data_IF_684348244256
#
_entry.id   IF_684348244256
#
_cell.length_a   1.000
_cell.length_b   1.000
_cell.length_c   1.000
_cell.angle_alpha   90.00
_cell.angle_beta   90.00
_cell.angle_gamma   90.00
#
_symmetry.space_group_name_H-M   'P 1'
#
loop_
_entity.id
_entity.type
_entity.pdbx_description
1 polymer ?
#
# COMPACT_ATOMS: atom_id res chain seq x y z
N UNK A 1 -15.18 25.08 -38.54
CA UNK A 1 -16.18 23.85 -37.70
C UNK A 1 -15.90 22.78 -38.33
N UNK A 2 -15.16 21.45 -37.27
CA UNK A 2 -14.97 20.97 -36.16
C UNK A 2 -13.11 21.01 -36.06
N UNK A 3 -12.38 22.02 -35.26
CA UNK A 3 -11.11 21.65 -34.57
C UNK A 3 -11.18 21.34 -33.39
N UNK A 4 -11.96 20.22 -33.12
CA UNK A 4 -11.62 19.44 -31.62
C UNK A 4 -11.43 18.43 -31.29
N UNK A 5 -10.36 18.55 -31.52
CA UNK A 5 -9.29 17.47 -30.50
C UNK A 5 -9.54 17.99 -29.09
N UNK A 6 -10.84 17.59 -28.09
CA UNK A 6 -10.63 18.13 -26.76
C UNK A 6 -9.85 17.67 -25.87
N UNK A 7 -8.87 16.69 -26.75
CA UNK A 7 -7.46 16.03 -25.55
C UNK A 7 -6.10 16.62 -26.41
N UNK A 8 -6.12 17.01 -26.77
CA UNK A 8 -5.31 17.61 -27.90
C UNK A 8 -4.46 17.21 -28.93
N UNK A 9 -4.15 18.04 -30.03
CA UNK A 9 -2.94 17.38 -30.65
C UNK A 9 -3.78 18.11 -32.65
N UNK A 10 -2.93 18.92 -32.81
CA UNK A 10 -2.92 19.24 -34.68
C UNK A 10 -2.65 20.64 -34.79
N UNK A 11 -2.21 21.25 -35.77
CA UNK A 11 -0.78 20.88 -36.50
C UNK A 11 -0.24 22.44 -36.79
N UNK A 12 1.19 22.61 -37.27
CA UNK A 12 2.18 23.29 -36.95
C UNK A 12 2.00 24.50 -37.93
N UNK A 13 2.00 26.02 -36.93
CA UNK A 13 2.03 26.60 -37.92
C UNK A 13 3.11 27.78 -37.81
N UNK A 14 4.24 28.07 -38.26
CA UNK A 14 5.39 29.04 -38.08
C UNK A 14 6.73 28.98 -38.21
N UNK A 15 7.60 29.14 -39.24
CA UNK A 15 8.74 29.12 -39.03
C UNK A 15 9.54 30.15 -37.29
N UNK A 16 10.76 29.45 -37.15
CA UNK A 16 11.55 29.41 -36.14
C UNK A 16 12.52 30.78 -36.71
N UNK A 17 12.28 31.91 -35.32
CA UNK A 17 13.29 32.91 -35.78
C UNK A 17 14.82 32.91 -34.91
N UNK A 18 15.42 32.88 -36.04
CA UNK A 18 17.12 33.93 -35.47
C UNK A 18 18.11 33.19 -34.25
N UNK A 19 19.14 32.87 -34.82
CA UNK A 19 20.08 32.35 -33.75
C UNK A 19 21.06 33.00 -32.95
N UNK A 20 21.00 34.00 -32.37
CA UNK A 20 21.79 34.79 -32.36
C UNK A 20 21.94 35.26 -30.37
N UNK A 21 21.12 34.27 -29.81
CA UNK A 21 20.74 34.92 -28.47
C UNK A 21 21.55 33.67 -27.51
N UNK A 22 22.15 32.93 -27.95
CA UNK A 22 22.92 31.73 -27.30
C UNK A 22 24.45 31.64 -26.88
N UNK A 23 24.99 33.09 -26.71
CA UNK A 23 25.94 33.07 -26.41
C UNK A 23 26.36 34.11 -25.08
N UNK A 24 24.66 34.28 -24.42
CA UNK A 24 24.33 35.39 -23.45
C UNK A 24 24.11 34.43 -21.78
N UNK A 25 23.14 33.41 -22.75
CA UNK A 25 22.48 31.92 -22.21
C UNK A 25 23.81 30.97 -21.64
N UNK A 26 24.52 31.00 -21.96
CA UNK A 26 25.36 29.94 -21.72
C UNK A 26 26.21 30.49 -20.26
N UNK A 27 26.45 31.78 -20.09
CA UNK A 27 27.17 32.06 -18.90
C UNK A 27 26.11 32.07 -17.91
N UNK A 28 25.40 31.63 -17.50
CA UNK A 28 24.02 31.41 -16.69
C UNK A 28 24.25 30.16 -15.75
N UNK A 29 24.66 28.88 -16.27
CA UNK A 29 24.54 27.80 -16.24
C UNK A 29 25.19 27.29 -15.07
N UNK A 30 26.44 27.83 -14.32
CA UNK A 30 27.04 27.24 -13.15
C UNK A 30 26.24 27.41 -12.03
N UNK A 31 24.88 27.57 -11.80
CA UNK A 31 24.31 27.12 -10.71
C UNK A 31 22.94 26.66 -11.07
N UNK A 32 22.73 25.67 -12.18
CA UNK A 32 21.12 25.05 -12.32
C UNK A 32 20.67 23.81 -11.46
N UNK A 33 20.57 24.38 -9.91
CA UNK A 33 19.59 23.95 -9.16
C UNK A 33 18.13 23.95 -9.84
N UNK A 34 17.72 22.24 -10.36
CA UNK A 34 16.98 22.28 -10.90
C UNK A 34 15.29 22.99 -9.71
N UNK A 35 14.05 22.97 -10.53
CA UNK A 35 13.24 23.91 -10.08
C UNK A 35 12.84 23.03 -8.56
N UNK A 36 12.75 24.41 -7.43
CA UNK A 36 12.29 23.80 -6.54
C UNK A 36 11.25 22.65 -6.55
N UNK A 37 11.58 20.91 -5.79
CA UNK A 37 10.22 20.34 -5.88
C UNK A 37 10.20 20.00 -4.40
N UNK A 38 9.41 20.54 -3.34
CA UNK A 38 8.98 20.65 -2.04
C UNK A 38 7.91 19.70 -2.13
N UNK A 39 7.10 19.17 -2.70
CA UNK A 39 6.28 18.24 -2.67
C UNK A 39 6.63 16.86 -2.89
N UNK A 40 8.06 16.83 -4.12
CA UNK A 40 8.71 15.48 -4.29
C UNK A 40 9.61 15.08 -2.74
N UNK A 41 10.55 16.26 -2.53
CA UNK A 41 11.29 15.81 -1.31
C UNK A 41 10.33 15.62 0.18
N UNK A 42 8.77 16.37 0.32
CA UNK A 42 8.59 15.49 1.73
C UNK A 42 7.58 14.25 1.31
N UNK A 43 7.84 13.95 0.61
CA UNK A 43 7.21 12.88 -0.16
C UNK A 43 8.18 11.90 0.14
N UNK A 44 9.38 12.07 -0.23
CA UNK A 44 10.40 11.66 -0.22
C UNK A 44 11.05 10.96 1.80
N UNK A 45 10.55 12.37 2.00
CA UNK A 45 11.11 12.55 3.91
C UNK A 45 10.29 11.36 4.54
N UNK A 46 8.77 11.74 4.09
CA UNK A 46 7.31 11.15 4.41
C UNK A 46 8.11 9.17 4.50
N UNK A 47 8.55 8.69 3.05
CA UNK A 47 8.77 7.51 2.95
C UNK A 47 9.80 6.83 3.83
N UNK A 48 10.89 7.54 4.19
CA UNK A 48 11.90 7.31 5.30
C UNK A 48 11.47 7.33 6.72
N UNK A 49 10.54 8.26 7.24
CA UNK A 49 10.50 8.28 8.28
C UNK A 49 9.23 6.94 8.56
N UNK A 50 8.64 6.72 7.61
CA UNK A 50 7.76 5.42 8.08
C UNK A 50 8.44 4.47 7.62
N UNK A 51 9.13 3.97 7.06
CA UNK A 51 10.15 2.55 6.74
C UNK A 51 11.06 3.03 8.01
N UNK A 52 11.06 3.83 8.89
CA UNK A 52 11.99 3.74 10.26
C UNK A 52 11.08 3.56 10.92
N UNK A 53 9.82 3.63 11.03
CA UNK A 53 8.98 3.07 12.21
C UNK A 53 8.89 1.89 12.07
N UNK A 54 8.97 1.47 10.79
CA UNK A 54 8.61 -0.20 10.68
C UNK A 54 9.31 -0.94 10.94
N UNK A 55 11.04 -0.37 10.85
CA UNK A 55 11.96 -0.87 11.15
C UNK A 55 11.91 -1.02 13.09
N UNK A 56 11.76 -0.39 13.52
CA UNK A 56 11.47 0.33 14.73
C UNK A 56 10.73 -0.77 15.54
N UNK A 57 9.47 -0.66 14.69
CA UNK A 57 8.34 -1.90 15.40
C UNK A 57 8.85 -3.46 14.89
N UNK A 58 9.30 -3.23 14.02
CA UNK A 58 9.78 -4.83 13.39
C UNK A 58 10.95 -5.16 14.04
N UNK A 59 11.84 -5.05 14.38
CA UNK A 59 12.76 -5.45 15.55
C UNK A 59 13.87 -5.70 14.54
N UNK A 60 13.98 -4.42 12.93
CA UNK A 60 14.91 -5.15 11.75
C UNK A 60 14.49 -4.56 10.87
N UNK A 61 15.92 -4.80 9.61
CA UNK A 61 15.29 -4.39 8.27
C UNK A 61 14.78 -4.91 7.37
N UNK A 62 14.47 -6.11 7.98
CA UNK A 62 13.71 -7.26 7.14
C UNK A 62 12.29 -6.96 7.24
N UNK A 63 11.20 -7.47 6.57
CA UNK A 63 9.66 -6.56 6.51
C UNK A 63 9.26 -8.00 7.54
N UNK A 64 8.58 -7.31 8.86
CA UNK A 64 8.16 -8.37 9.54
C UNK A 64 6.49 -7.52 9.07
N UNK A 65 5.47 -8.97 9.09
CA UNK A 65 4.17 -8.70 8.71
C UNK A 65 3.73 -8.28 9.78
N UNK A 66 3.78 -8.21 10.66
CA UNK A 66 2.58 -7.33 11.77
C UNK A 66 2.73 -6.60 12.06
N UNK A 67 4.73 -5.88 12.09
CA UNK A 67 4.74 -4.26 11.60
C UNK A 67 4.60 -3.40 10.68
N UNK A 68 4.15 -3.93 9.35
CA UNK A 68 3.24 -3.82 8.22
C UNK A 68 2.47 -3.58 8.27
N UNK A 69 1.25 -4.61 9.13
CA UNK A 69 -0.14 -4.60 8.92
C UNK A 69 -0.48 -3.53 10.11
N UNK A 70 0.55 -3.85 11.58
CA UNK A 70 -0.18 -2.39 12.54
C UNK A 70 0.21 -0.97 11.61
N UNK A 71 0.84 -0.37 11.14
CA UNK A 71 1.62 0.67 10.27
C UNK A 71 0.55 1.03 9.20
N UNK A 72 0.00 -0.19 8.76
CA UNK A 72 -1.66 0.10 7.60
C UNK A 72 -1.22 -0.33 6.28
N UNK A 73 -0.48 -1.76 6.14
CA UNK A 73 -0.44 -2.35 4.74
C UNK A 73 -1.46 -2.56 4.48
N UNK A 74 -1.91 -3.10 3.03
CA UNK A 74 -3.25 -3.29 2.49
C UNK A 74 -3.62 -4.44 2.63
N UNK A 75 -4.50 -5.15 2.83
CA UNK A 75 -5.28 -6.82 3.01
C UNK A 75 -6.72 -6.17 3.17
N UNK A 76 -6.82 -7.31 1.51
CA UNK A 76 -8.79 -7.15 1.39
C UNK A 76 -9.73 -7.79 2.23
N UNK A 77 -9.08 -8.55 3.48
CA UNK A 77 -9.31 -8.86 4.75
C UNK A 77 -10.01 -7.53 5.74
N UNK A 78 -8.82 -7.30 6.03
CA UNK A 78 -9.07 -5.71 7.20
C UNK A 78 -10.15 -4.85 5.53
N UNK A 79 -10.04 -4.77 4.78
CA UNK A 79 -10.42 -3.70 4.17
C UNK A 79 -11.81 -3.62 4.14
N UNK A 80 -12.35 -4.65 3.97
CA UNK A 80 -13.50 -5.54 4.13
C UNK A 80 -14.39 -5.36 5.62
N UNK A 81 -13.47 -5.43 6.40
CA UNK A 81 -13.61 -5.21 7.82
C UNK A 81 -14.02 -3.96 8.14
N UNK A 82 -14.00 -2.81 7.56
CA UNK A 82 -13.97 -1.37 8.20
C UNK A 82 -12.73 -0.83 7.42
N UNK A 83 -11.62 -1.13 7.64
CA UNK A 83 -10.41 -0.28 7.16
C UNK A 83 -9.67 -0.20 5.95
N UNK A 84 -10.81 1.00 5.69
CA UNK A 84 -11.04 1.61 3.81
C UNK A 84 -9.61 2.41 4.04
N UNK A 85 -9.39 3.21 4.91
CA UNK A 85 -7.62 3.63 5.44
C UNK A 85 -6.71 3.20 4.61
N UNK A 86 -6.63 1.71 4.59
CA UNK A 86 -5.81 1.14 3.81
C UNK A 86 -5.35 1.10 2.53
N UNK A 87 -6.81 1.39 1.98
CA UNK A 87 -6.35 1.42 0.25
C UNK A 87 -5.43 2.75 0.23
N UNK A 88 -5.35 3.83 0.65
CA UNK A 88 -4.32 4.77 0.60
C UNK A 88 -2.74 4.66 1.51
N UNK A 89 -3.02 4.50 3.08
CA UNK A 89 -1.33 4.32 3.91
C UNK A 89 -0.62 3.31 3.32
N UNK A 90 -1.10 2.18 2.57
CA UNK A 90 -0.05 1.16 1.79
C UNK A 90 1.35 1.65 1.37
N UNK A 91 0.59 3.04 0.66
CA UNK A 91 1.51 3.30 -0.26
C UNK A 91 2.60 4.34 0.14
N UNK A 92 2.41 4.21 1.71
CA UNK A 92 4.31 4.68 2.70
C UNK A 92 4.92 3.39 3.21
N UNK A 93 4.63 2.32 3.06
CA UNK A 93 5.13 0.78 3.87
C UNK A 93 5.91 0.64 2.62
N UNK A 94 7.41 -0.40 3.39
CA UNK A 94 7.95 -0.87 2.11
C UNK A 94 8.42 -2.11 2.74
N UNK A 95 8.58 -3.17 1.78
CA UNK A 95 9.18 -4.27 2.33
C UNK A 95 10.66 -4.87 2.74
N UNK A 96 11.55 -3.67 2.53
CA UNK A 96 12.32 -3.62 2.70
C UNK A 96 13.12 -2.37 2.45
N UNK A 97 14.68 -2.21 2.43
CA UNK A 97 15.26 -1.61 2.25
C UNK A 97 15.07 -0.84 0.62
N UNK A 98 15.68 -2.09 0.10
CA UNK A 98 15.67 -2.21 -1.75
C UNK A 98 14.40 -1.89 -1.94
N UNK A 99 13.62 -1.99 -1.77
CA UNK A 99 12.17 -1.73 -1.75
C UNK A 99 11.62 -0.18 -1.91
N UNK A 100 12.92 0.36 -0.50
CA UNK A 100 12.36 1.42 -0.02
C UNK A 100 13.08 2.63 -1.38
N UNK A 101 14.20 1.97 -1.48
CA UNK A 101 15.64 2.71 -2.47
C UNK A 101 14.84 2.79 -4.08
N UNK A 102 14.25 1.79 -4.50
CA UNK A 102 13.44 1.99 -6.17
C UNK A 102 12.53 2.68 -5.68
N UNK A 103 11.55 2.77 -5.29
CA UNK A 103 10.39 3.61 -4.92
C UNK A 103 10.53 5.25 -4.84
N UNK A 104 11.96 4.84 -3.97
CA UNK A 104 12.54 6.66 -3.34
C UNK A 104 12.92 7.55 -5.13
N UNK A 105 14.15 6.42 -5.42
CA UNK A 105 14.20 7.05 -7.10
C UNK A 105 13.28 6.96 -8.15
N UNK A 106 12.49 6.10 -8.23
CA UNK A 106 11.68 6.04 -9.07
C UNK A 106 10.52 7.61 -9.08
N UNK A 107 10.34 7.92 -7.56
CA UNK A 107 9.89 8.85 -7.30
C UNK A 107 10.02 10.28 -7.76
N UNK A 108 11.46 10.58 -7.26
CA UNK A 108 12.38 11.44 -7.10
C UNK A 108 12.54 11.84 -8.98
N UNK A 109 12.74 10.49 -9.92
CA UNK A 109 12.55 11.04 -11.22
C UNK A 109 11.36 11.39 -11.83
N UNK A 110 10.26 10.50 -11.42
CA UNK A 110 8.64 10.76 -12.34
C UNK A 110 8.66 12.16 -11.51
N UNK A 111 8.33 11.93 -10.08
CA UNK A 111 7.45 13.38 -9.76
C UNK A 111 7.86 14.72 -9.72
N UNK A 112 9.19 14.66 -9.88
CA UNK A 112 9.77 16.33 -9.99
C UNK A 112 9.29 17.19 -11.53
N UNK A 113 9.69 16.38 -12.97
CA UNK A 113 8.62 17.01 -13.74
C UNK A 113 6.94 17.04 -13.55
N UNK A 114 6.65 16.12 -13.17
CA UNK A 114 5.12 16.58 -13.19
C UNK A 114 4.83 17.75 -12.08
N UNK A 115 5.79 17.36 -10.98
CA UNK A 115 5.46 18.76 -10.07
C UNK A 115 5.80 20.28 -10.30
N UNK A 116 6.73 20.52 -11.33
CA UNK A 116 7.45 21.49 -12.42
C UNK A 116 6.26 21.84 -13.36
N UNK A 117 5.73 20.92 -14.08
CA UNK A 117 4.90 21.49 -15.04
C UNK A 117 3.32 21.74 -14.81
N UNK A 118 3.00 20.56 -13.19
CA UNK A 118 1.90 20.71 -13.25
C UNK A 118 1.47 21.58 -11.56
N UNK A 119 2.63 22.38 -11.08
CA UNK A 119 2.87 22.52 -9.76
C UNK A 119 2.48 21.06 -8.71
N UNK A 120 2.99 21.97 -7.30
CA UNK A 120 3.20 21.12 -6.65
C UNK A 120 2.23 20.14 -5.68
N UNK A 121 0.81 21.00 -5.88
CA UNK A 121 -0.35 20.25 -5.46
C UNK A 121 -1.29 19.39 -6.36
N UNK A 122 -0.88 19.64 -7.69
CA UNK A 122 -1.20 18.85 -8.55
C UNK A 122 -0.68 17.10 -8.82
N UNK A 123 0.56 17.53 -8.17
CA UNK A 123 1.64 16.65 -8.27
C UNK A 123 1.16 15.41 -7.21
N UNK A 124 0.94 16.56 -5.93
CA UNK A 124 0.26 15.22 -4.67
C UNK A 124 -0.91 14.59 -4.93
N UNK A 125 -2.22 15.51 -5.84
CA UNK A 125 -3.60 14.84 -6.06
C UNK A 125 -2.71 14.20 -7.23
N UNK A 126 -2.34 13.83 -7.77
CA UNK A 126 -1.72 13.02 -8.69
C UNK A 126 -1.13 11.42 -8.20
N UNK A 127 -0.07 11.92 -7.21
CA UNK A 127 0.03 10.63 -6.70
C UNK A 127 -1.11 10.01 -5.34
N UNK A 128 -1.62 10.92 -4.96
CA UNK A 128 -3.09 10.25 -4.12
C UNK A 128 -3.61 9.46 -4.87
N UNK A 129 -4.46 10.07 -5.75
CA UNK A 129 -5.51 9.44 -6.07
C UNK A 129 -5.26 8.19 -6.97
N UNK A 130 -3.92 8.18 -7.53
CA UNK A 130 -3.60 7.17 -8.18
C UNK A 130 -3.13 6.03 -7.51
N UNK A 131 -2.03 6.40 -6.25
CA UNK A 131 -2.11 5.36 -5.11
C UNK A 131 -3.57 4.71 -4.58
N UNK A 132 -4.55 5.59 -4.17
CA UNK A 132 -5.76 4.81 -3.71
C UNK A 132 -6.63 4.01 -4.99
N UNK A 133 -6.20 4.44 -6.15
CA UNK A 133 -6.65 3.53 -7.28
C UNK A 133 -5.93 2.37 -7.58
N UNK A 134 -4.94 2.41 -7.36
CA UNK A 134 -3.33 1.49 -7.12
C UNK A 134 -4.28 0.01 -6.13
N UNK A 135 -4.37 0.89 -4.73
CA UNK A 135 -4.98 -0.32 -3.66
C UNK A 135 -6.40 -0.12 -4.12
N UNK A 136 -7.16 -0.09 -4.69
CA UNK A 136 -8.59 -0.59 -5.40
C UNK A 136 -8.73 -1.65 -5.96
N UNK A 137 -7.61 -1.69 -7.44
CA UNK A 137 -6.81 -2.68 -8.50
C UNK A 137 -6.88 -3.75 -7.46
N UNK A 138 -5.51 -3.63 -6.62
CA UNK A 138 -4.93 -4.55 -5.49
C UNK A 138 -6.06 -5.57 -5.46
N UNK A 139 -7.02 -5.01 -4.09
CA UNK A 139 -8.43 -5.24 -3.64
C UNK A 139 -9.09 -6.12 -4.59
N UNK A 140 -9.87 -5.37 -5.49
CA UNK A 140 -10.63 -6.01 -6.72
C UNK A 140 -9.89 -7.33 -6.94
N UNK A 141 -8.30 -7.42 -7.79
CA UNK A 141 -7.48 -8.63 -7.92
C UNK A 141 -7.66 -9.43 -6.61
N UNK A 142 -6.90 -9.27 -5.30
CA UNK A 142 -7.03 -10.23 -4.47
C UNK A 142 -8.46 -10.77 -4.11
N UNK A 143 -9.87 -10.22 -4.33
CA UNK A 143 -10.68 -10.56 -3.71
C UNK A 143 -10.96 -11.89 -4.87
N UNK A 144 -10.84 -11.48 -6.74
CA UNK A 144 -11.19 -12.23 -7.13
C UNK A 144 -10.18 -13.55 -7.15
N UNK A 145 -9.22 -13.59 -6.91
CA UNK A 145 -8.30 -14.45 -6.42
C UNK A 145 -8.25 -15.46 -5.36
N UNK A 146 -9.56 -14.92 -4.65
CA UNK A 146 -9.38 -15.71 -3.06
C UNK A 146 -7.99 -15.94 -2.05
N UNK A 147 -7.19 -14.71 -2.30
CA UNK A 147 -5.83 -14.28 -1.59
C UNK A 147 -6.24 -12.77 -0.65
N UNK A 148 -7.49 -12.90 0.38
CA UNK A 148 -7.81 -11.78 0.74
C UNK A 148 -6.79 -11.43 2.18
N UNK A 149 -6.04 -12.50 2.59
CA UNK A 149 -4.72 -12.23 3.70
C UNK A 149 -3.28 -12.05 3.17
N UNK A 150 -3.17 -11.66 1.98
CA UNK A 150 -1.83 -11.30 1.62
C UNK A 150 -1.84 -9.67 1.64
N UNK A 151 -0.60 -9.49 2.50
CA UNK A 151 -0.37 -8.10 2.91
C UNK A 151 0.12 -7.56 1.20
N UNK A 152 -0.22 -5.96 1.39
CA UNK A 152 0.74 -5.49 -0.14
C UNK A 152 1.20 -4.33 0.79
N UNK A 153 2.22 -3.40 -0.02
CA UNK A 153 2.94 -2.38 0.36
C UNK A 153 3.61 -1.55 -0.55
N UNK A 154 3.56 -0.22 -0.44
CA UNK A 154 4.79 -0.12 -1.68
C UNK A 154 4.26 1.52 -2.31
N UNK A 155 5.33 2.38 -2.29
CA UNK A 155 4.08 3.87 -3.15
C UNK A 155 4.46 3.63 -4.74
N UNK A 156 4.71 2.29 -5.21
CA UNK A 156 4.68 1.74 -6.62
C UNK A 156 3.53 2.27 -7.48
N UNK A 157 2.27 1.79 -6.80
CA UNK A 157 0.98 2.15 -7.33
C UNK A 157 0.63 3.74 -7.79
N UNK A 158 0.88 4.56 -6.92
CA UNK A 158 1.05 6.07 -7.09
C UNK A 158 2.35 6.62 -8.03
N UNK A 159 3.34 5.86 -7.87
CA UNK A 159 5.19 5.86 -9.06
C UNK A 159 4.15 5.45 -10.28
N UNK A 160 3.58 4.37 -10.52
CA UNK A 160 2.53 3.68 -12.04
C UNK A 160 1.71 4.78 -12.10
N UNK A 161 1.55 5.76 -11.60
CA UNK A 161 -0.10 6.89 -11.79
C UNK A 161 0.97 7.97 -12.13
N UNK A 162 2.11 8.37 -11.41
CA UNK A 162 2.86 9.60 -12.10
C UNK A 162 3.64 9.13 -13.75
N UNK A 163 3.83 7.97 -13.65
CA UNK A 163 4.28 7.47 -15.18
C UNK A 163 3.42 7.46 -15.93
N UNK A 164 2.50 7.04 -15.72
CA UNK A 164 0.58 7.60 -16.78
C UNK A 164 0.58 8.80 -17.00
N UNK A 165 1.02 9.72 -15.99
CA UNK A 165 0.73 11.07 -16.30
C UNK A 165 1.62 11.75 -16.97
N UNK A 166 2.84 10.92 -17.55
CA UNK A 166 3.87 11.67 -18.28
C UNK A 166 3.37 11.17 -19.47
N UNK A 167 2.83 10.06 -19.78
CA UNK A 167 2.67 9.13 -20.96
C UNK A 167 0.80 10.29 -21.69
N UNK A 168 0.16 10.55 -20.69
CA UNK A 168 -0.71 11.89 -20.97
C UNK A 168 -0.55 13.07 -20.77
N UNK A 169 0.84 13.65 -20.63
CA UNK A 169 1.35 14.53 -20.70
C UNK A 169 2.09 14.88 -21.92
N UNK A 170 3.29 13.89 -22.34
CA UNK A 170 3.25 13.80 -23.82
C UNK A 170 2.46 13.62 -24.82
N UNK A 171 1.34 13.00 -24.43
CA UNK A 171 -0.03 13.04 -25.44
C UNK A 171 -0.70 14.22 -25.83
N UNK A 172 -0.37 15.15 -24.84
CA UNK A 172 -1.01 16.41 -24.80
C UNK A 172 -0.41 17.68 -25.46
N UNK A 173 1.42 17.23 -25.23
CA UNK A 173 2.30 18.44 -25.64
C UNK A 173 3.11 17.72 -26.83
N UNK A 174 2.67 16.55 -27.89
CA UNK A 174 3.45 15.95 -28.96
C UNK A 174 3.62 16.74 -30.07
N UNK A 175 2.48 17.36 -30.07
CA UNK A 175 2.14 18.48 -31.56
C UNK A 175 2.68 19.89 -30.87
N UNK A 176 2.91 20.41 -29.99
CA UNK A 176 3.82 21.53 -29.50
C UNK A 176 5.27 21.85 -29.23
N UNK A 177 5.62 20.33 -29.07
CA UNK A 177 7.25 19.97 -28.90
C UNK A 177 7.62 20.00 -30.46
N UNK A 178 9.25 21.03 -30.51
CA UNK A 178 9.82 20.74 -31.54
C UNK A 178 10.18 19.31 -32.00
N UNK A 179 10.44 18.99 -33.24
CA UNK A 179 10.81 17.45 -33.27
C UNK A 179 11.59 16.94 -32.68
N UNK A 180 12.91 17.42 -32.32
CA UNK A 180 14.21 16.84 -31.57
C UNK A 180 13.60 16.69 -29.82
N UNK A 181 12.77 17.69 -29.33
CA UNK A 181 12.24 17.59 -27.99
C UNK A 181 11.46 16.50 -27.85
N UNK A 182 10.60 16.29 -28.94
CA UNK A 182 9.45 14.96 -29.00
C UNK A 182 10.25 14.01 -29.06
N UNK A 183 10.91 13.94 -29.37
CA UNK A 183 12.57 12.54 -29.52
C UNK A 183 12.79 12.39 -28.28
N UNK A 184 13.36 13.66 -27.97
CA UNK A 184 13.99 13.29 -26.63
C UNK A 184 12.70 12.94 -25.55
N UNK A 185 11.61 13.17 -24.90
CA UNK A 185 10.67 13.08 -24.18
C UNK A 185 9.97 11.38 -24.50
N UNK A 186 10.40 11.36 -25.98
CA UNK A 186 9.79 9.77 -26.25
C UNK A 186 10.33 8.82 -25.88
N UNK A 187 11.94 9.39 -26.47
CA UNK A 187 13.11 7.94 -25.86
C UNK A 187 13.24 8.55 -24.38
N UNK A 188 13.12 9.21 -23.42
CA UNK A 188 12.93 9.15 -21.92
C UNK A 188 11.46 7.82 -21.78
N UNK A 189 10.10 7.79 -21.97
CA UNK A 189 9.61 7.47 -22.01
C UNK A 189 9.54 5.90 -22.28
N UNK A 190 10.00 5.53 -23.08
CA UNK A 190 10.82 4.12 -23.56
C UNK A 190 11.69 4.04 -22.89
N UNK A 191 12.25 4.68 -22.19
CA UNK A 191 13.82 4.21 -21.75
C UNK A 191 13.29 3.80 -19.96
N UNK A 192 12.30 4.72 -19.19
CA UNK A 192 11.75 4.41 -18.52
C UNK A 192 10.70 3.34 -18.61
N UNK A 193 9.91 3.10 -19.11
CA UNK A 193 9.11 1.61 -19.61
C UNK A 193 10.21 0.54 -19.82
N UNK A 194 11.38 0.49 -20.71
CA UNK A 194 12.27 -0.60 -20.16
C UNK A 194 12.76 -0.70 -19.04
N UNK A 195 13.37 0.41 -18.11
CA UNK A 195 13.96 0.18 -16.67
C UNK A 195 12.92 -0.62 -15.75
N UNK A 196 12.00 0.05 -15.91
CA UNK A 196 10.45 -0.85 -15.41
C UNK A 196 10.23 -1.72 -15.69
N UNK A 197 10.44 -2.32 -16.92
CA UNK A 197 10.26 -4.13 -17.32
C UNK A 197 11.67 -4.49 -16.78
N UNK A 198 12.83 -3.84 -17.22
CA UNK A 198 13.61 -4.92 -16.09
C UNK A 198 13.91 -5.17 -15.39
N UNK A 199 13.60 -3.74 -14.20
CA UNK A 199 12.94 -4.30 -12.67
C UNK A 199 12.10 -5.32 -12.07
N UNK A 200 10.92 -5.24 -12.64
CA UNK A 200 9.52 -5.67 -13.17
C UNK A 200 10.24 -7.71 -13.39
N UNK A 201 10.84 -7.92 -14.10
CA UNK A 201 11.59 -9.23 -14.65
C UNK A 201 12.72 -9.50 -13.35
N UNK A 202 13.34 -8.67 -13.09
CA UNK A 202 14.44 -8.92 -12.04
C UNK A 202 13.70 -9.28 -10.83
N UNK A 203 12.99 -8.46 -10.42
CA UNK A 203 11.96 -7.95 -9.08
C UNK A 203 11.37 -10.02 -9.20
N UNK A 204 11.20 -10.34 -10.15
CA UNK A 204 10.06 -11.25 -10.15
C UNK A 204 11.29 -13.00 -10.24
N UNK A 205 12.35 -12.56 -11.12
CA UNK A 205 13.79 -13.44 -10.80
C UNK A 205 14.26 -13.35 -9.31
N UNK A 206 14.27 -12.66 -8.78
CA UNK A 206 14.58 -12.45 -7.16
C UNK A 206 13.42 -12.84 -6.09
N UNK A 207 12.72 -13.30 -6.55
CA UNK A 207 11.28 -13.88 -5.79
C UNK A 207 10.44 -12.73 -4.98
N UNK A 208 10.74 -11.57 -5.26
CA UNK A 208 10.15 -10.18 -4.70
C UNK A 208 8.62 -10.51 -5.25
N UNK A 209 7.87 -10.50 -4.55
CA UNK A 209 6.74 -10.36 -4.83
C UNK A 209 6.13 -8.87 -5.23
N UNK A 210 5.59 -8.48 -6.22
CA UNK A 210 5.05 -7.44 -7.28
C UNK A 210 3.65 -7.51 -7.25
N UNK A 211 3.06 -6.64 -7.24
CA UNK A 211 1.07 -6.07 -6.78
C UNK A 211 0.99 -5.54 -8.34
N UNK A 212 0.68 -6.46 -9.38
CA UNK A 212 0.72 -5.94 -11.18
C UNK A 212 -0.80 -5.42 -10.96
N UNK A 213 -1.72 -5.89 -10.15
CA UNK A 213 -3.07 -5.10 -10.08
C UNK A 213 -2.83 -3.65 -9.63
N UNK A 214 -1.89 -3.23 -8.53
CA UNK A 214 -1.79 -1.85 -7.78
C UNK A 214 -1.17 -1.11 -9.22
N UNK A 215 0.10 -1.38 -10.05
CA UNK A 215 0.70 -1.08 -10.59
C UNK A 215 -0.34 -0.52 -12.20
N UNK A 216 -1.44 -1.67 -12.52
CA UNK A 216 -2.07 -1.67 -13.64
C UNK A 216 -3.16 -0.84 -13.28
N UNK A 217 -3.61 -0.63 -11.58
CA UNK A 217 -4.71 0.59 -11.31
C UNK A 217 -4.51 1.97 -11.17
N UNK A 218 -3.33 2.25 -11.20
CA UNK A 218 -2.35 3.36 -10.76
C UNK A 218 -1.92 3.92 -12.41
N UNK A 219 -1.06 2.97 -13.52
CA UNK A 219 -0.95 3.61 -14.31
C UNK A 219 -2.30 4.06 -15.34
N UNK A 220 -3.06 3.34 -14.84
CA UNK A 220 -4.51 3.57 -16.17
C UNK A 220 -5.59 4.76 -15.60
N UNK A 221 -4.96 5.15 -13.86
CA UNK A 221 -5.85 6.39 -13.32
C UNK A 221 -5.11 7.14 -13.92
N UNK A 222 -3.98 7.08 -14.01
CA UNK A 222 -2.57 8.23 -14.32
C UNK A 222 -2.92 8.92 -15.24
N UNK A 223 -2.78 7.68 -16.52
CA UNK A 223 -3.36 8.50 -17.90
C UNK A 223 -4.62 9.28 -17.89
N UNK A 224 -5.34 8.51 -17.42
CA UNK A 224 -6.69 9.50 -17.43
C UNK A 224 -7.18 10.63 -16.52
N UNK A 225 -6.29 10.69 -15.48
CA UNK A 225 -6.45 11.83 -14.66
C UNK A 225 -5.30 12.72 -15.18
N UNK A 226 -3.96 12.57 -15.72
CA UNK A 226 -3.03 13.59 -16.05
C UNK A 226 -3.67 13.96 -17.50
N UNK A 227 -4.49 13.49 -18.55
CA UNK A 227 -5.18 14.07 -19.84
C UNK A 227 -6.44 15.12 -19.24
N UNK A 228 -6.63 14.82 -17.87
CA UNK A 228 -7.95 15.83 -17.38
C UNK A 228 -6.89 16.88 -16.36
N UNK A 229 -6.12 17.11 -15.57
CA UNK A 229 -5.26 17.39 -14.68
C UNK A 229 -5.25 19.15 -15.16
N UNK A 230 -5.19 20.22 -14.63
CA UNK A 230 -4.54 21.38 -14.69
C UNK A 230 -3.39 21.24 -15.18
N UNK A 231 -2.79 21.80 -16.25
CA UNK A 231 -1.09 22.12 -15.78
C UNK A 231 -0.63 23.38 -16.14
N UNK A 232 0.41 23.59 -15.51
CA UNK A 232 1.46 25.08 -15.60
C UNK A 232 1.37 25.54 -17.30
N UNK A 233 1.46 24.66 -17.86
CA UNK A 233 2.37 25.09 -19.68
C UNK A 233 0.87 24.96 -20.86
N UNK A 234 -0.23 24.58 -20.22
CA UNK A 234 -1.35 24.23 -21.38
C UNK A 234 -2.03 25.27 -21.16
N UNK A 235 -2.98 25.87 -21.61
CA UNK A 235 -4.28 26.44 -21.23
C UNK A 235 -5.54 25.64 -21.00
N UNK A 236 -6.05 25.86 -19.62
CA UNK A 236 -7.12 25.47 -18.91
C UNK A 236 -7.88 24.99 -19.32
N UNK A 237 -8.37 24.40 -19.33
CA UNK A 237 -9.93 23.54 -19.88
C UNK A 237 -11.46 23.79 -19.23
N UNK A 238 -12.04 23.69 -19.42
CA UNK A 238 -13.52 23.70 -18.61
C UNK A 238 -13.43 22.43 -18.02
N UNK A 239 -12.81 21.58 -17.94
CA UNK A 239 -12.87 20.59 -16.82
C UNK A 239 -11.64 20.41 -15.80
N UNK A 240 -10.43 21.66 -15.75
CA UNK A 240 -9.54 21.88 -15.09
C UNK A 240 -9.51 22.14 -13.72
N UNK A 241 -10.60 22.88 -13.38
CA UNK A 241 -11.27 23.47 -11.79
C UNK A 241 -11.81 22.06 -11.55
N UNK A 242 -12.93 20.94 -12.21
CA UNK A 242 -13.04 19.65 -11.09
C UNK A 242 -12.82 19.31 -11.01
N UNK A 243 -11.21 18.78 -11.90
CA UNK A 243 -9.96 17.75 -11.84
C UNK A 243 -8.91 18.48 -10.61
N UNK A 244 -8.54 19.69 -10.98
CA UNK A 244 -8.23 20.02 -9.86
C UNK A 244 -8.84 19.91 -8.23
N UNK A 245 -9.85 19.94 -8.15
CA UNK A 245 -10.44 19.83 -6.59
C UNK A 245 -10.67 17.96 -5.98
N UNK A 246 -10.65 17.76 -7.29
CA UNK A 246 -10.89 16.50 -7.44
C UNK A 246 -9.34 15.84 -6.83
N UNK A 247 -8.13 15.91 -7.32
CA UNK A 247 -7.22 15.86 -6.94
C UNK A 247 -6.54 16.61 -5.61
N UNK A 248 -6.46 17.61 -5.09
CA UNK A 248 -6.82 17.85 -3.80
C UNK A 248 -7.20 16.94 -2.71
N UNK A 249 -8.84 16.80 -3.08
CA UNK A 249 -9.22 15.90 -2.07
C UNK A 249 -8.42 14.54 -1.99
N UNK A 250 -8.23 13.94 -3.08
CA UNK A 250 -7.74 12.70 -3.00
C UNK A 250 -6.22 13.21 -2.39
N UNK A 251 -5.91 14.46 -2.14
CA UNK A 251 -4.37 14.89 -1.46
C UNK A 251 -4.88 14.21 -0.09
N UNK A 252 -6.06 15.28 0.41
CA UNK A 252 -6.53 15.42 1.65
C UNK A 252 -6.90 13.75 2.08
N UNK A 253 -7.89 13.13 1.37
CA UNK A 253 -8.09 11.98 1.42
C UNK A 253 -6.83 10.96 1.94
N UNK A 254 -5.92 10.80 1.00
CA UNK A 254 -4.40 10.03 1.74
C UNK A 254 -4.11 10.67 2.70
N UNK A 255 -4.31 11.70 3.17
CA UNK A 255 -3.36 12.40 4.18
C UNK A 255 -4.32 11.69 5.91
N UNK A 256 -5.80 11.69 5.22
CA UNK A 256 -6.57 11.21 6.33
C UNK A 256 -6.25 9.75 6.37
N UNK A 257 -6.24 9.11 5.32
CA UNK A 257 -5.90 7.54 5.22
C UNK A 257 -4.84 7.20 6.11
N UNK A 258 -3.67 7.66 6.26
CA UNK A 258 -2.44 7.79 6.77
C UNK A 258 -2.58 8.22 7.88
N UNK A 259 -3.33 8.83 9.02
CA UNK A 259 -3.51 9.89 9.68
C UNK A 259 -4.13 9.01 10.74
N UNK A 260 -5.66 7.87 10.12
CA UNK A 260 -6.26 6.85 10.75
C UNK A 260 -5.54 5.42 10.47
N UNK A 261 -4.42 5.53 9.72
CA UNK A 261 -3.26 4.12 10.44
C UNK A 261 -2.41 4.41 11.04
N UNK A 262 -1.75 5.76 11.40
CA UNK A 262 -0.77 6.17 12.82
C UNK A 262 -1.77 6.38 13.85
N UNK A 263 -3.49 6.77 13.91
CA UNK A 263 -3.91 6.89 14.61
C UNK A 263 -4.35 5.17 15.45
N UNK A 264 -4.52 4.11 14.75
CA UNK A 264 -4.52 2.98 14.73
C UNK A 264 -3.74 2.13 15.34
N UNK A 265 -2.28 2.41 14.48
CA UNK A 265 -1.21 1.79 15.59
C UNK A 265 -0.57 2.69 16.79
N UNK A 266 -1.08 3.68 17.69
CA UNK A 266 -0.98 4.63 18.58
C UNK A 266 -2.30 3.82 19.73
N UNK A 267 -3.37 4.02 18.79
CA UNK A 267 -4.64 3.76 19.93
C UNK A 267 -4.92 2.54 19.53
N UNK A 268 -4.74 1.34 19.55
CA UNK A 268 -5.45 -0.15 19.02
C UNK A 268 -6.55 -0.24 19.93
N UNK A 269 -7.33 -0.95 18.59
CA UNK A 269 -8.77 -0.95 19.00
C UNK A 269 -8.75 -2.60 18.67
N UNK A 270 -9.92 -3.63 19.57
CA UNK A 270 -10.21 -4.62 19.38
C UNK A 270 -10.56 -5.11 17.86
N UNK A 271 -10.50 -6.18 17.35
CA UNK A 271 -11.13 -6.47 16.18
C UNK A 271 -11.74 -7.79 16.16
N UNK A 272 -12.24 -8.68 14.99
CA UNK A 272 -13.31 -9.84 14.83
C UNK A 272 -12.28 -10.81 14.13
N UNK A 273 -11.75 -11.75 14.80
CA UNK A 273 -11.24 -12.88 14.23
C UNK A 273 -12.09 -13.56 13.81
N UNK A 274 -12.43 -14.05 13.03
CA UNK A 274 -13.50 -14.98 12.13
C UNK A 274 -12.58 -16.35 11.57
N UNK A 275 -13.17 -17.38 12.21
CA UNK A 275 -13.51 -18.95 12.17
C UNK A 275 -14.74 -19.42 11.77
N UNK A 276 -14.44 -20.75 10.95
CA UNK A 276 -15.49 -21.70 10.94
C UNK A 276 -16.71 -21.61 11.94
N UNK A 277 -17.64 -20.87 11.68
CA UNK A 277 -18.90 -20.54 12.46
C UNK A 277 -18.35 -20.17 13.76
N UNK A 278 -17.27 -19.47 14.23
CA UNK A 278 -17.22 -18.99 15.05
C UNK A 278 -16.30 -17.89 15.16
N UNK A 279 -16.35 -16.50 16.39
CA UNK A 279 -15.85 -15.07 16.23
C UNK A 279 -15.23 -15.15 17.60
N UNK A 280 -14.06 -14.20 17.88
CA UNK A 280 -13.64 -13.43 18.91
C UNK A 280 -13.10 -11.98 18.48
N UNK A 281 -13.49 -11.54 19.58
CA UNK A 281 -12.76 -10.13 19.44
C UNK A 281 -11.44 -10.10 20.17
N UNK A 282 -10.44 -9.62 19.83
CA UNK A 282 -9.15 -9.65 19.53
C UNK A 282 -8.36 -8.51 19.28
N UNK A 283 -7.36 -8.72 20.38
CA UNK A 283 -6.24 -7.66 20.57
C UNK A 283 -5.73 -7.01 18.56
N UNK A 284 -6.17 -5.85 18.55
CA UNK A 284 -5.92 -4.77 17.24
C UNK A 284 -4.95 -5.62 16.04
N UNK A 285 -3.69 -6.17 16.97
CA UNK A 285 -2.35 -5.95 16.41
C UNK A 285 -1.91 -7.30 16.57
N UNK A 286 -2.78 -8.51 16.37
CA UNK A 286 -3.09 -9.41 15.77
C UNK A 286 -3.08 -9.35 13.95
N UNK A 287 -2.89 -9.98 13.26
CA UNK A 287 -3.03 -10.02 11.50
C UNK A 287 -3.58 -11.18 11.50
N UNK A 288 -5.09 -10.80 11.36
CA UNK A 288 -5.79 -12.15 10.79
C UNK A 288 -5.20 -12.93 9.51
N UNK A 289 -5.30 -14.49 9.35
CA UNK A 289 -5.10 -15.29 8.31
C UNK A 289 -6.42 -15.92 7.93
N UNK A 290 -6.45 -16.82 7.16
CA UNK A 290 -7.33 -17.61 6.90
C UNK A 290 -7.86 -18.58 8.34
N UNK A 291 -9.55 -18.80 8.15
CA UNK A 291 -9.84 -20.11 8.98
C UNK A 291 -9.47 -19.68 10.62
N UNK A 292 -9.49 -18.50 11.20
CA UNK A 292 -9.60 -17.96 12.17
C UNK A 292 -8.29 -18.40 12.79
N UNK A 293 -7.00 -17.91 11.75
CA UNK A 293 -5.33 -18.07 12.27
C UNK A 293 -5.47 -16.49 12.26
N UNK A 294 -4.52 -15.84 13.39
CA UNK A 294 -4.09 -14.57 13.25
C UNK A 294 -2.99 -15.01 14.03
N UNK A 295 -1.69 -13.64 13.92
CA UNK A 295 -0.49 -13.70 14.22
C UNK A 295 -0.34 -12.32 14.70
N UNK A 296 0.51 -13.07 16.35
CA UNK A 296 1.26 -11.62 17.42
C UNK A 296 2.33 -10.72 16.65
N UNK A 297 2.53 -9.78 17.10
CA UNK A 297 3.84 -9.21 16.82
C UNK A 297 4.95 -10.08 17.81
N UNK A 298 4.42 -10.38 18.71
CA UNK A 298 5.24 -10.81 19.91
C UNK A 298 5.46 -12.98 19.60
N UNK A 299 5.28 -13.35 18.36
CA UNK A 299 5.83 -14.54 18.28
C UNK A 299 4.81 -15.51 18.34
N UNK A 300 3.34 -15.38 18.60
CA UNK A 300 2.62 -16.35 19.04
C UNK A 300 1.81 -16.56 17.91
N UNK A 301 1.31 -17.39 17.52
CA UNK A 301 0.16 -17.63 16.28
C UNK A 301 -0.61 -18.75 17.07
N UNK A 302 -2.15 -17.88 16.62
CA UNK A 302 -3.58 -18.38 17.42
C UNK A 302 -4.39 -18.91 16.10
N UNK A 303 -5.60 -20.11 16.49
CA UNK A 303 -6.14 -20.56 15.91
C UNK A 303 -7.52 -20.55 16.38
N UNK A 304 -8.33 -20.01 16.20
CA UNK A 304 -10.06 -20.32 16.75
C UNK A 304 -10.71 -20.74 15.86
N UNK A 305 -11.52 -22.01 16.35
CA UNK A 305 -11.95 -23.54 15.28
C UNK A 305 -13.29 -23.83 16.10
N UNK A 306 -14.33 -24.17 15.71
CA UNK A 306 -15.36 -25.10 16.24
C UNK A 306 -15.57 -26.06 15.53
N UNK A 307 -14.88 -27.14 16.26
CA UNK A 307 -14.82 -28.94 16.61
C UNK A 307 -15.89 -29.94 16.69
N UNK A 308 -16.53 -31.03 16.07
CA UNK A 308 -16.69 -32.06 16.75
C UNK A 308 -15.69 -32.59 17.49
N UNK A 309 -16.70 -33.03 18.62
CA UNK A 309 -15.39 -33.22 19.28
C UNK A 309 -14.49 -32.76 20.42
N UNK A 310 -14.62 -33.02 22.04
CA UNK A 310 -13.66 -32.06 22.79
C UNK A 310 -12.37 -33.04 22.67
N UNK A 311 -11.90 -32.12 23.44
CA UNK A 311 -10.03 -32.95 23.64
C UNK A 311 -10.21 -32.83 25.35
N UNK A 312 -9.77 -34.41 25.39
CA UNK A 312 -9.89 -34.83 26.86
C UNK A 312 -8.31 -34.87 27.32
N UNK A 313 -8.10 -34.08 28.79
CA UNK A 313 -6.98 -34.01 29.79
C UNK A 313 -6.78 -33.11 29.79
N UNK A 314 -7.58 -32.28 29.58
CA UNK A 314 -6.60 -30.70 30.38
C UNK A 314 -7.19 -30.39 31.67
N UNK A 315 -6.68 -29.28 32.70
CA UNK A 315 -7.48 -29.21 33.83
C UNK A 315 -8.26 -27.56 33.61
N UNK A 316 -9.63 -27.06 34.03
CA UNK A 316 -10.59 -26.71 33.80
C UNK A 316 -10.33 -24.87 34.60
N UNK A 317 -10.36 -24.39 33.70
CA UNK A 317 -9.77 -22.39 33.84
C UNK A 317 -11.52 -21.87 33.59
N UNK A 318 -11.55 -20.93 34.46
CA UNK A 318 -12.68 -19.87 33.94
C UNK A 318 -12.42 -18.90 32.92
N UNK A 319 -12.90 -18.94 31.86
CA UNK A 319 -12.35 -17.71 30.77
C UNK A 319 -13.48 -16.99 30.47
N UNK A 320 -14.22 -15.80 30.23
CA UNK A 320 -14.88 -15.42 29.42
C UNK A 320 -16.55 -15.53 30.15
N UNK A 321 -17.05 -15.93 31.11
CA UNK A 321 -17.90 -16.34 31.75
C UNK A 321 -18.13 -17.92 31.08
N UNK A 322 -17.44 -18.58 31.11
CA UNK A 322 -17.76 -20.19 31.01
C UNK A 322 -16.16 -21.01 31.22
N UNK A 323 -16.19 -22.36 31.32
CA UNK A 323 -15.51 -22.99 31.88
C UNK A 323 -14.84 -23.72 30.26
N UNK A 324 -13.61 -23.17 30.28
CA UNK A 324 -12.49 -24.29 29.31
C UNK A 324 -11.88 -25.30 29.83
N UNK A 325 -11.43 -26.29 29.49
CA UNK A 325 -10.01 -27.54 29.25
C UNK A 325 -9.34 -26.65 28.55
N UNK A 326 -7.55 -26.52 29.62
CA UNK A 326 -7.01 -25.96 29.18
C UNK A 326 -5.73 -27.30 29.54
N UNK A 327 -5.30 -27.60 28.55
CA UNK A 327 -4.14 -28.98 27.81
C UNK A 327 -2.77 -28.09 26.98
N UNK A 328 -1.89 -28.33 27.76
CA UNK A 328 -0.39 -27.86 27.42
C UNK A 328 -0.06 -29.60 26.14
N UNK A 329 0.27 -29.53 24.87
CA UNK A 329 0.65 -30.45 24.55
C UNK A 329 1.93 -29.99 23.47
N UNK A 330 1.86 -31.00 22.56
CA UNK A 330 3.27 -30.47 21.71
C UNK A 330 1.74 -30.68 20.02
N UNK A 331 2.48 -29.74 19.12
CA UNK A 331 1.88 -30.33 17.33
C UNK A 331 2.76 -31.61 17.08
N UNK A 332 2.14 -31.82 15.95
CA UNK A 332 2.47 -32.89 14.94
C UNK A 332 4.10 -33.07 14.96
N UNK A 333 4.90 -31.73 15.00
CA UNK A 333 6.06 -31.59 15.05
C UNK A 333 6.54 -31.55 15.89
N UNK A 334 6.17 -31.41 16.87
CA UNK A 334 6.88 -31.20 18.65
C UNK A 334 6.97 -30.12 19.08
N UNK A 335 6.69 -29.19 18.62
CA UNK A 335 6.54 -27.89 18.83
C UNK A 335 5.45 -27.74 20.04
N UNK A 336 5.66 -26.86 21.08
CA UNK A 336 4.97 -26.67 22.60
C UNK A 336 4.05 -25.71 22.29
N UNK A 337 2.50 -26.58 22.51
CA UNK A 337 1.26 -25.97 22.25
C UNK A 337 0.35 -25.54 23.20
N UNK A 338 -0.77 -24.82 23.13
CA UNK A 338 -1.83 -24.74 24.34
C UNK A 338 -2.93 -24.66 23.63
N UNK A 339 -4.35 -25.91 23.87
CA UNK A 339 -4.83 -26.07 23.64
C UNK A 339 -6.11 -26.11 24.47
N UNK A 340 -6.91 -24.64 24.40
CA UNK A 340 -8.32 -24.67 25.14
C UNK A 340 -9.50 -25.15 24.60
N UNK A 341 -10.29 -25.70 25.03
CA UNK A 341 -11.36 -26.06 24.52
C UNK A 341 -12.93 -26.05 25.82
N UNK A 342 -13.74 -25.43 24.95
CA UNK A 342 -15.09 -25.46 25.79
C UNK A 342 -16.16 -26.26 24.79
N UNK A 343 -17.63 -26.14 25.67
CA UNK A 343 -18.47 -26.91 24.87
C UNK A 343 -19.27 -25.66 24.21
N UNK A 344 -20.18 -26.01 23.16
CA UNK A 344 -20.93 -24.92 22.03
C UNK A 344 -22.04 -25.98 21.67
N UNK A 345 -22.74 -26.61 22.42
CA UNK A 345 -23.92 -27.37 22.06
C UNK A 345 -23.17 -28.46 22.02
N UNK A 346 -23.57 -29.29 20.50
CA UNK A 346 -23.02 -30.46 20.03
C UNK A 346 -21.67 -30.57 19.43
N UNK A 347 -20.69 -28.87 19.20
CA UNK A 347 -19.54 -28.96 19.10
C UNK A 347 -18.88 -28.26 20.34
N UNK A 348 -16.98 -28.35 20.15
CA UNK A 348 -16.68 -27.59 21.15
C UNK A 348 -16.21 -26.11 20.11
N UNK A 349 -15.87 -25.37 21.24
CA UNK A 349 -14.45 -23.94 20.54
C UNK A 349 -13.50 -24.48 20.88
N UNK A 350 -12.34 -24.08 19.90
CA UNK A 350 -11.05 -24.66 20.08
C UNK A 350 -10.45 -23.41 19.78
N UNK A 351 -9.54 -22.99 20.89
CA UNK A 351 -8.77 -22.00 20.84
C UNK A 351 -7.00 -22.95 20.99
N UNK A 352 -6.02 -22.73 19.70
CA UNK A 352 -4.86 -23.72 19.54
C UNK A 352 -4.08 -22.10 19.56
N UNK A 353 -2.49 -22.38 20.61
CA UNK A 353 -2.06 -21.19 20.23
C UNK A 353 -0.56 -22.01 19.98
N UNK A 354 0.73 -21.67 19.64
CA UNK A 354 2.24 -22.01 19.76
C UNK A 354 2.72 -20.69 19.21
N UNK A 355 4.05 -20.88 19.45
CA UNK A 355 5.14 -20.06 19.12
C UNK A 355 5.95 -20.36 17.95
N UNK A 356 6.04 -19.50 17.37
CA UNK A 356 6.68 -19.35 15.95
C UNK A 356 8.12 -18.56 16.07
N UNK A 357 8.30 -17.72 16.69
CA UNK A 357 9.54 -16.94 16.96
C UNK A 357 10.15 -17.53 17.80
N UNK A 358 11.82 -17.24 17.95
CA UNK A 358 12.42 -17.40 19.15
C UNK A 358 12.32 -16.97 20.55
N UNK A 359 12.24 -15.66 20.30
CA UNK A 359 11.91 -15.28 21.46
C UNK A 359 10.12 -14.71 22.55
N UNK A 360 10.09 -15.91 21.36
CA UNK A 360 8.44 -15.77 22.22
C UNK A 360 8.44 -16.68 23.40
N UNK A 361 7.96 -16.92 24.65
CA UNK A 361 7.41 -17.58 25.98
C UNK A 361 5.90 -17.73 26.02
N UNK A 362 6.22 -18.96 26.64
CA UNK A 362 5.32 -20.00 27.00
C UNK A 362 3.77 -18.68 27.48
N UNK A 363 4.63 -18.37 28.25
CA UNK A 363 3.65 -16.90 29.26
C UNK A 363 3.05 -16.11 28.45
N UNK A 364 4.04 -15.52 27.35
CA UNK A 364 3.09 -14.51 25.68
C UNK A 364 1.98 -15.62 25.34
N UNK A 365 2.63 -16.64 24.85
CA UNK A 365 1.60 -17.60 24.73
C UNK A 365 0.16 -17.86 24.87
N UNK A 366 0.50 -18.77 25.93
CA UNK A 366 -0.78 -18.67 27.15
C UNK A 366 -1.75 -17.45 27.53
N UNK A 367 -1.01 -16.43 27.63
CA UNK A 367 -1.71 -15.20 28.22
C UNK A 367 -2.71 -15.45 26.84
N UNK A 368 -2.38 -14.82 25.39
CA UNK A 368 -3.20 -14.48 24.36
C UNK A 368 -3.93 -15.81 23.67
N UNK A 369 -3.57 -16.75 23.99
CA UNK A 369 -4.84 -18.09 24.08
C UNK A 369 -5.59 -17.93 24.93
N UNK A 370 -5.64 -17.91 26.51
CA UNK A 370 -7.05 -17.41 27.43
C UNK A 370 -7.73 -15.92 27.06
N UNK A 371 -6.78 -14.94 26.41
CA UNK A 371 -7.46 -13.71 26.04
C UNK A 371 -8.40 -13.70 24.78
N UNK A 372 -7.92 -14.66 23.73
CA UNK A 372 -9.09 -14.87 22.55
C UNK A 372 -10.15 -16.28 23.22
N UNK A 373 -9.40 -16.93 23.87
CA UNK A 373 -10.85 -17.74 24.62
C UNK A 373 -11.76 -16.82 24.98
N UNK A 374 -11.51 -15.96 26.51
CA UNK A 374 -12.34 -15.50 26.42
C UNK A 374 -13.60 -14.61 25.85
N UNK A 375 -13.09 -14.23 24.84
CA UNK A 375 -14.07 -13.83 23.93
C UNK A 375 -14.72 -14.15 22.56
N UNK A 376 -14.30 -15.37 22.75
CA UNK A 376 -15.09 -16.57 21.55
C UNK A 376 -16.24 -17.02 21.78
N UNK A 377 -17.10 -16.97 20.90
CA UNK A 377 -18.33 -16.88 20.64
C UNK A 377 -18.73 -17.26 19.40
N UNK A 378 -19.90 -18.10 19.12
CA UNK A 378 -20.58 -18.48 18.03
C UNK A 378 -20.52 -17.26 17.03
N UNK A 379 -20.37 -17.17 15.70
CA UNK A 379 -20.51 -16.37 14.71
C UNK A 379 -22.08 -16.49 14.59
N UNK A 380 -23.13 -15.39 14.74
CA UNK A 380 -24.31 -15.63 14.00
C UNK A 380 -24.61 -15.71 12.41
#
# INVERSE_FOLDING_TARGET
MSDLDPLGGLPQTGEPAAAEDRSAEVRSAETHRGPPAPTTVALLALLGVMFLAEVWLGGGLDPHPVALFRLGSLSAAAVRDGDWWRLGSYAFLHGGPLHLLFNAYALWILMRPIESLFGPAVALGLFAATAIAGGGASIAAATLRHNDWQQAVGASGGIFGLFGAHVALYWRLRHRLAPEARRAAARTLIFNLLINLALAVGAQAANFPLDNAAHAGGFLSGILLGLLAPSLVLPPRPWSRPAFVLLIGASFALAGMEGAAIARAVNPHPRTLRGQAVQARVPWDLVPGPDGHARSAEGVDVVLRRLEGGIEGGHDVPLGGRTWSKLATNDPEGNPTVVLTAPDGAAHLVVQAWCYDPDCTDAKRDALAEEVAARAQRAR
#
